data_IF_995907976830
#
_entry.id   IF_995907976830
#
_cell.length_a   1.000
_cell.length_b   1.000
_cell.length_c   1.000
_cell.angle_alpha   90.00
_cell.angle_beta   90.00
_cell.angle_gamma   90.00
#
_symmetry.space_group_name_H-M   'P 1'
#
loop_
_entity.id
_entity.type
_entity.pdbx_description
1 polymer ?
#
# COMPACT_ATOMS: atom_id res chain seq x y z
N UNK A 1 -0.50 -13.31 17.38
CA UNK A 1 -1.19 -12.67 17.28
C UNK A 1 -0.64 -11.64 15.92
N UNK A 2 -0.79 -11.55 14.45
CA UNK A 2 0.05 -11.07 13.31
C UNK A 2 -0.69 -10.75 12.15
N UNK A 3 -1.82 -10.30 12.32
CA UNK A 3 -2.84 -10.10 11.59
C UNK A 3 -3.29 -8.53 10.86
N UNK A 4 -2.83 -7.21 11.42
CA UNK A 4 -2.77 -5.83 11.26
C UNK A 4 -1.56 -5.63 10.27
N UNK A 5 -0.31 -5.72 11.16
CA UNK A 5 0.91 -5.00 10.90
C UNK A 5 1.83 -5.27 9.48
N UNK A 6 1.51 -6.61 9.69
CA UNK A 6 1.47 -7.43 8.27
C UNK A 6 1.15 -7.01 7.16
N UNK A 7 0.15 -6.66 7.28
CA UNK A 7 -0.81 -6.11 6.08
C UNK A 7 -0.58 -5.23 5.57
N UNK A 8 -0.59 -3.86 6.19
CA UNK A 8 -0.08 -2.84 6.16
C UNK A 8 1.49 -2.60 5.65
N UNK A 9 2.28 -3.40 6.11
CA UNK A 9 4.19 -3.27 6.17
C UNK A 9 3.97 -4.42 4.50
N UNK A 10 2.98 -5.10 4.00
CA UNK A 10 3.24 -5.51 2.63
C UNK A 10 2.76 -4.96 1.46
N UNK A 11 1.77 -3.54 1.70
CA UNK A 11 1.23 -2.76 0.41
C UNK A 11 1.93 -1.62 0.39
N UNK A 12 3.08 -1.35 1.63
CA UNK A 12 3.98 -0.14 1.55
C UNK A 12 5.62 -0.98 1.16
N UNK A 13 5.76 -2.25 1.31
CA UNK A 13 7.13 -3.00 0.29
C UNK A 13 6.60 -2.58 -1.08
N UNK A 14 5.51 -3.46 -1.51
CA UNK A 14 4.52 -3.27 -2.81
C UNK A 14 5.05 -2.05 -2.95
N UNK A 15 4.34 -0.73 -2.76
CA UNK A 15 4.35 0.47 -2.97
C UNK A 15 6.25 1.03 -3.04
N UNK A 16 7.02 0.73 -2.40
CA UNK A 16 8.55 0.60 -2.46
C UNK A 16 8.84 0.06 -3.73
N UNK A 17 8.96 -1.04 -3.38
CA UNK A 17 8.93 -1.86 -5.10
C UNK A 17 8.62 -1.28 -6.38
N UNK A 18 7.52 -0.77 -6.24
CA UNK A 18 7.03 -0.14 -7.64
C UNK A 18 7.83 0.91 -7.78
N UNK A 19 8.26 1.69 -6.79
CA UNK A 19 9.27 2.61 -6.49
C UNK A 19 10.18 3.09 -7.65
N UNK A 20 11.35 1.45 -6.88
CA UNK A 20 12.40 1.22 -7.42
C UNK A 20 12.38 0.47 -8.75
N UNK A 21 11.32 -0.30 -9.13
CA UNK A 21 11.18 -0.74 -10.44
C UNK A 21 10.90 0.25 -11.75
N UNK A 22 10.42 1.83 -11.61
CA UNK A 22 10.09 2.06 -12.18
C UNK A 22 8.84 2.13 -13.16
N UNK A 23 7.84 0.77 -12.72
CA UNK A 23 6.82 0.09 -13.22
C UNK A 23 6.25 1.82 -13.56
N UNK A 24 6.12 2.11 -14.63
CA UNK A 24 4.84 3.62 -14.94
C UNK A 24 4.31 4.47 -14.01
N UNK A 25 5.53 5.84 -14.53
CA UNK A 25 6.37 7.19 -13.20
C UNK A 25 4.13 7.92 -13.20
N UNK A 26 3.31 7.35 -13.04
CA UNK A 26 2.36 7.89 -13.21
C UNK A 26 1.04 7.52 -12.49
N UNK A 27 0.86 5.89 -12.76
CA UNK A 27 -0.27 5.23 -12.40
C UNK A 27 -0.32 3.95 -11.59
N UNK A 28 -1.11 4.20 -10.51
CA UNK A 28 -0.88 2.82 -9.42
C UNK A 28 -1.66 1.46 -9.90
N UNK A 29 -0.79 0.70 -10.01
CA UNK A 29 -1.80 -0.86 -10.78
C UNK A 29 -2.83 -0.85 -9.92
N UNK A 30 -4.25 -1.62 -10.43
CA UNK A 30 -4.99 -1.71 -10.03
C UNK A 30 -4.86 -2.60 -9.02
N UNK A 31 -4.20 -3.63 -8.80
CA UNK A 31 -3.65 -4.75 -7.46
C UNK A 31 -2.99 -4.25 -6.55
N UNK A 32 -1.92 -3.05 -6.77
CA UNK A 32 -1.63 -2.13 -5.38
C UNK A 32 -3.09 -1.75 -4.69
N UNK A 33 -4.11 -0.85 -5.72
CA UNK A 33 -5.39 -0.17 -5.54
C UNK A 33 -5.93 -1.51 -4.73
N UNK A 34 -6.19 -2.74 -5.13
CA UNK A 34 -6.96 -3.83 -4.20
C UNK A 34 -6.54 -3.95 -2.91
N UNK A 35 -5.03 -3.68 -2.92
CA UNK A 35 -4.63 -3.97 -1.28
C UNK A 35 -5.06 -3.00 -0.56
N UNK A 36 -4.79 -1.61 -0.92
CA UNK A 36 -5.05 -0.57 -0.14
C UNK A 36 -6.88 -1.01 0.43
N UNK A 37 -7.50 -1.01 -0.91
CA UNK A 37 -8.69 -1.19 0.05
C UNK A 37 -9.32 -2.44 0.77
N UNK A 38 -8.27 -3.36 0.70
CA UNK A 38 -8.33 -4.13 1.58
C UNK A 38 -7.59 -3.53 2.86
N UNK A 39 -7.19 -2.73 2.99
CA UNK A 39 -6.85 -1.94 4.15
C UNK A 39 -7.92 -1.17 4.77
N UNK A 40 -8.33 -0.39 3.59
CA UNK A 40 -9.42 0.67 4.26
C UNK A 40 -10.81 0.33 5.72
N UNK A 41 -10.51 -1.26 5.63
CA UNK A 41 -11.55 -1.81 6.47
C UNK A 41 -11.22 -1.86 7.90
N UNK A 42 -9.57 -1.42 7.99
CA UNK A 42 -8.85 -2.28 8.86
C UNK A 42 -7.91 -0.44 9.60
N UNK A 43 -7.96 0.28 8.68
CA UNK A 43 -6.90 1.13 8.81
C UNK A 43 -7.60 2.14 7.99
N UNK A 44 -8.02 3.45 8.82
CA UNK A 44 -8.16 4.69 8.51
C UNK A 44 -7.51 5.33 6.99
N UNK A 45 -8.00 6.09 5.89
CA UNK A 45 -6.69 6.44 4.78
C UNK A 45 -5.99 7.37 5.55
N UNK A 46 -5.85 8.06 6.13
CA UNK A 46 -5.04 8.39 6.48
C UNK A 46 -3.46 8.00 7.22
N UNK A 47 -3.74 7.14 7.93
CA UNK A 47 -3.05 6.51 8.07
C UNK A 47 -2.29 5.71 7.33
N UNK A 48 -3.43 5.00 6.15
CA UNK A 48 -2.57 4.14 5.23
C UNK A 48 -1.49 5.37 4.14
N UNK A 49 -2.67 6.54 3.53
CA UNK A 49 -1.37 7.30 3.00
C UNK A 49 -0.19 8.22 3.85
N UNK A 50 -0.08 8.17 4.93
CA UNK A 50 0.78 8.66 5.86
C UNK A 50 2.13 7.31 5.52
N UNK A 51 1.70 6.12 5.80
CA UNK A 51 1.76 5.00 5.52
C UNK A 51 2.98 4.51 4.69
N UNK A 52 2.35 5.09 3.34
CA UNK A 52 2.24 4.87 2.11
C UNK A 52 3.69 5.80 1.30
N UNK A 53 3.44 7.23 2.08
CA UNK A 53 4.18 8.26 1.70
C UNK A 53 4.07 9.05 0.83
N UNK A 54 2.45 8.80 0.15
CA UNK A 54 1.61 9.50 -0.70
C UNK A 54 0.87 10.60 -0.78
#
# INVERSE_FOLDING_TARGET
>A
MINGTNKLETVKQAFRHRRVTRIKRGQIPDELWEQVKGLLGDYTPSKIGSHLGI
#
